data_IF_262462978358
#
_entry.id   IF_262462978358
#
_cell.length_a   1.000
_cell.length_b   1.000
_cell.length_c   1.000
_cell.angle_alpha   90.00
_cell.angle_beta   90.00
_cell.angle_gamma   90.00
#
_symmetry.space_group_name_H-M   'P 1'
#
loop_
_entity.id
_entity.type
_entity.pdbx_description
1 polymer ?
#
# COMPACT_ATOMS: atom_id res chain seq x y z
N UNK A 1 25.74 -3.50 -9.81
CA UNK A 1 25.34 -4.67 -9.97
C UNK A 1 23.99 -5.05 -9.13
N UNK A 2 23.17 -5.77 -8.98
CA UNK A 2 21.98 -6.22 -7.93
C UNK A 2 22.93 -7.20 -6.88
N UNK A 3 23.15 -6.77 -5.92
CA UNK A 3 23.96 -7.52 -4.74
C UNK A 3 22.36 -8.00 -3.96
N UNK A 4 23.03 -9.84 -3.70
CA UNK A 4 21.68 -10.92 -3.15
C UNK A 4 21.60 -10.12 -1.61
N UNK A 5 20.25 -9.96 -1.65
CA UNK A 5 19.79 -10.07 -0.02
C UNK A 5 20.64 -10.84 1.01
N UNK A 6 20.96 -10.05 2.39
CA UNK A 6 21.63 -10.99 3.29
C UNK A 6 20.55 -10.78 4.52
N UNK A 7 19.65 -11.55 4.33
CA UNK A 7 18.84 -11.96 5.45
C UNK A 7 19.00 -12.67 6.36
N UNK A 8 18.81 -12.24 7.63
CA UNK A 8 18.95 -13.32 9.25
C UNK A 8 18.23 -14.22 8.99
N UNK A 9 18.28 -15.37 9.56
CA UNK A 9 17.67 -16.83 9.50
C UNK A 9 16.33 -16.85 10.37
N UNK A 10 16.36 -16.03 11.18
CA UNK A 10 15.52 -15.99 12.46
C UNK A 10 13.86 -15.55 12.71
N UNK A 11 13.17 -15.28 13.47
CA UNK A 11 12.24 -14.58 13.81
C UNK A 11 11.81 -13.43 12.57
N UNK A 12 10.73 -13.11 12.60
CA UNK A 12 10.38 -12.09 11.44
C UNK A 12 10.89 -10.83 12.10
N UNK A 13 10.77 -10.17 13.33
CA UNK A 13 11.93 -9.10 13.94
C UNK A 13 13.11 -9.06 13.18
N UNK A 14 14.07 -9.99 13.07
CA UNK A 14 15.02 -10.41 13.00
C UNK A 14 15.96 -10.20 11.56
N UNK A 15 14.39 -10.82 10.53
CA UNK A 15 14.63 -10.61 9.36
C UNK A 15 14.04 -8.83 8.84
N UNK A 16 13.36 -8.36 9.42
CA UNK A 16 13.36 -6.88 9.32
C UNK A 16 14.55 -6.08 9.90
N UNK A 17 15.13 -6.71 10.69
CA UNK A 17 16.47 -5.66 11.30
C UNK A 17 17.03 -5.48 10.37
N UNK A 18 17.53 -6.90 9.96
CA UNK A 18 18.93 -7.32 8.52
C UNK A 18 17.94 -6.43 7.09
N UNK A 19 17.17 -6.49 6.76
CA UNK A 19 16.07 -5.89 5.56
C UNK A 19 16.35 -4.03 5.77
N UNK A 20 15.95 -3.81 6.43
CA UNK A 20 15.74 -2.46 6.74
C UNK A 20 16.80 -1.55 6.28
N UNK A 21 18.35 -1.64 6.84
CA UNK A 21 19.04 -1.11 6.51
C UNK A 21 19.80 -1.07 4.91
N UNK A 22 19.43 -2.09 4.18
CA UNK A 22 19.41 -2.68 3.20
C UNK A 22 18.82 -2.29 2.06
N UNK A 23 17.33 -1.96 2.69
CA UNK A 23 16.20 -1.15 1.70
C UNK A 23 16.96 0.28 1.29
N UNK A 24 17.07 1.08 2.99
CA UNK A 24 17.65 2.28 3.08
C UNK A 24 18.91 2.88 2.80
N UNK A 25 20.00 1.84 2.10
CA UNK A 25 21.33 2.32 1.23
C UNK A 25 20.97 1.71 -0.08
N UNK A 26 19.82 1.23 -0.85
CA UNK A 26 19.08 0.68 -2.11
C UNK A 26 18.61 2.29 -2.39
N UNK A 27 18.16 2.73 -1.51
CA UNK A 27 16.68 4.24 -2.21
C UNK A 27 17.47 5.19 -1.62
N UNK A 28 18.21 5.37 -1.19
CA UNK A 28 19.00 6.59 -0.71
C UNK A 28 19.14 7.82 -1.29
N UNK A 29 19.89 7.08 -2.36
CA UNK A 29 20.73 8.19 -3.66
C UNK A 29 19.52 8.01 -4.64
N UNK A 30 18.32 7.45 -4.72
CA UNK A 30 17.41 7.54 -5.99
C UNK A 30 16.19 8.96 -5.81
N UNK A 31 16.16 9.97 -6.33
CA UNK A 31 15.00 10.83 -6.45
C UNK A 31 13.66 10.20 -6.86
N UNK A 32 13.55 9.24 -7.80
CA UNK A 32 12.58 8.94 -8.35
C UNK A 32 11.75 7.94 -7.23
N UNK A 33 10.65 8.00 -6.74
CA UNK A 33 9.74 7.35 -6.33
C UNK A 33 9.56 6.34 -6.58
N UNK A 34 9.42 6.04 -7.72
CA UNK A 34 8.94 4.78 -8.54
C UNK A 34 9.65 3.96 -8.23
N UNK A 35 10.71 4.32 -8.83
CA UNK A 35 12.12 3.54 -9.04
C UNK A 35 12.67 2.86 -7.30
N UNK A 36 11.98 3.70 -5.98
CA UNK A 36 12.41 3.43 -5.09
C UNK A 36 11.24 2.73 -4.60
N UNK A 37 9.93 2.45 -4.90
CA UNK A 37 8.48 2.03 -4.36
C UNK A 37 8.82 0.46 -5.11
N UNK A 38 9.96 0.22 -6.61
CA UNK A 38 9.51 -0.72 -6.89
C UNK A 38 10.67 -1.88 -6.57
N UNK A 39 11.95 -1.16 -5.69
CA UNK A 39 12.51 -2.02 -4.99
C UNK A 39 12.80 -2.63 -3.88
N UNK A 40 12.01 -1.33 -3.55
CA UNK A 40 11.25 -2.17 -1.68
C UNK A 40 10.08 -3.12 -2.03
N UNK A 41 8.79 -3.16 -2.92
CA UNK A 41 8.24 -3.85 -3.51
C UNK A 41 9.01 -5.24 -3.43
N UNK A 42 10.08 -5.30 -4.04
CA UNK A 42 10.86 -6.56 -4.73
C UNK A 42 11.44 -7.32 -3.67
N UNK A 43 12.46 -5.91 -2.44
CA UNK A 43 13.08 -6.72 -1.12
C UNK A 43 11.90 -7.15 -0.38
N UNK A 44 10.88 -6.76 -0.12
CA UNK A 44 9.95 -7.23 0.91
C UNK A 44 9.57 -8.43 0.23
N UNK A 45 8.76 -8.44 -0.66
CA UNK A 45 8.14 -9.91 -1.74
C UNK A 45 9.59 -10.60 -1.61
N UNK A 46 10.46 -11.05 -2.41
CA UNK A 46 11.85 -11.62 -2.08
C UNK A 46 12.10 -11.77 -0.66
N UNK A 47 12.17 -11.44 0.38
CA UNK A 47 12.21 -11.70 1.83
C UNK A 47 11.34 -12.42 2.65
N UNK A 48 10.16 -11.96 2.67
CA UNK A 48 8.63 -12.72 3.48
C UNK A 48 7.97 -13.78 2.26
N UNK A 49 8.22 -13.51 1.56
CA UNK A 49 7.51 -14.63 0.51
C UNK A 49 5.79 -14.23 0.31
N UNK A 50 5.89 -12.84 0.73
CA UNK A 50 4.15 -12.81 0.39
C UNK A 50 3.45 -13.16 -0.62
N UNK A 51 1.80 -13.06 -0.44
CA UNK A 51 0.57 -13.29 -2.01
C UNK A 51 1.25 -12.32 -2.72
N UNK A 52 1.02 -10.95 -2.15
CA UNK A 52 1.41 -10.21 -3.12
C UNK A 52 1.95 -8.69 -2.00
N UNK A 53 2.84 -8.15 -2.82
CA UNK A 53 3.41 -6.75 -2.36
C UNK A 53 3.86 -5.77 -3.10
N UNK A 54 2.90 -4.58 -3.25
CA UNK A 54 3.39 -3.55 -3.94
C UNK A 54 2.67 -2.14 -3.43
N UNK A 55 2.75 -0.86 -4.22
CA UNK A 55 2.16 -0.13 -3.88
C UNK A 55 0.92 0.83 -4.92
N UNK A 56 0.02 1.31 -4.07
CA UNK A 56 -0.96 2.39 -4.84
C UNK A 56 -0.64 3.45 -4.43
N UNK A 57 0.04 4.48 -6.10
CA UNK A 57 -0.19 6.04 -5.38
C UNK A 57 -1.36 6.82 -5.37
N UNK A 58 -1.54 7.72 -5.00
CA UNK A 58 -2.53 9.07 -5.02
C UNK A 58 -2.64 9.76 -5.96
N UNK A 59 -2.99 9.98 -7.07
CA UNK A 59 -3.07 10.80 -8.88
C UNK A 59 -4.48 11.06 -8.98
N UNK A 60 -4.59 12.73 -9.14
CA UNK A 60 -5.53 13.34 -9.71
C UNK A 60 -6.22 12.62 -10.84
N UNK A 61 -7.55 12.49 -11.18
CA UNK A 61 -8.16 12.25 -11.80
C UNK A 61 -8.44 13.74 -13.13
N UNK A 62 -8.15 13.85 -14.51
CA UNK A 62 -8.49 14.94 -14.50
C UNK A 62 -9.60 15.08 -14.65
N UNK A 63 -10.51 16.47 -15.14
CA UNK A 63 -11.79 15.97 -14.65
C UNK A 63 -12.90 15.82 -15.91
N UNK A 64 -12.32 15.76 -17.36
CA UNK A 64 -12.56 14.91 -18.51
C UNK A 64 -13.07 13.53 -18.66
N UNK A 65 -12.27 12.78 -17.36
CA UNK A 65 -12.84 11.61 -17.90
C UNK A 65 -13.83 11.09 -16.60
N UNK A 66 -14.82 11.97 -16.23
CA UNK A 66 -16.34 11.37 -16.23
C UNK A 66 -17.09 10.33 -17.61
N UNK A 67 -16.25 8.95 -17.12
CA UNK A 67 -16.70 8.20 -17.69
C UNK A 67 -18.08 7.86 -17.56
N UNK A 68 -19.10 8.23 -18.69
CA UNK A 68 -20.71 8.08 -19.08
C UNK A 68 -20.50 6.51 -18.83
N UNK A 69 -20.78 5.93 -17.54
CA UNK A 69 -21.83 4.84 -17.53
C UNK A 69 -23.27 5.05 -17.68
N UNK A 70 -24.01 5.33 -18.87
CA UNK A 70 -25.31 4.82 -19.25
C UNK A 70 -25.77 4.32 -17.91
N UNK A 71 -25.73 5.21 -16.99
CA UNK A 71 -27.10 4.63 -15.76
C UNK A 71 -27.14 5.51 -14.43
N UNK A 72 -28.01 6.18 -14.75
CA UNK A 72 -29.13 6.95 -13.70
C UNK A 72 -28.80 6.79 -12.30
N UNK A 73 -27.52 7.37 -11.61
CA UNK A 73 -28.00 7.45 -10.01
C UNK A 73 -27.34 8.37 -9.37
N UNK A 74 -27.29 9.88 -9.62
CA UNK A 74 -26.86 11.21 -8.78
C UNK A 74 -27.37 10.67 -7.49
N UNK A 75 -26.38 10.17 -6.75
CA UNK A 75 -26.61 10.16 -5.40
C UNK A 75 -25.50 11.32 -5.05
N UNK A 76 -25.84 12.43 -4.37
CA UNK A 76 -25.08 13.58 -3.82
C UNK A 76 -24.83 12.93 -2.37
N UNK A 77 -23.32 12.70 -2.33
CA UNK A 77 -23.19 12.75 -0.90
C UNK A 77 -22.90 13.99 -0.30
N UNK A 78 -23.23 14.22 0.64
CA UNK A 78 -22.91 14.82 1.38
C UNK A 78 -21.20 15.74 1.63
N UNK A 79 -21.04 16.96 1.35
CA UNK A 79 -19.55 17.50 1.95
C UNK A 79 -19.05 17.51 2.99
N UNK A 80 -18.10 16.49 2.84
CA UNK A 80 -18.23 16.16 4.61
C UNK A 80 -16.63 17.31 4.12
N UNK A 81 -16.24 18.33 4.90
CA UNK A 81 -15.69 19.16 4.83
C UNK A 81 -14.22 19.05 5.62
N UNK A 82 -13.56 17.79 6.40
CA UNK A 82 -12.75 17.81 7.05
C UNK A 82 -11.20 17.24 6.50
N UNK A 83 -11.23 16.88 5.33
CA UNK A 83 -10.00 16.32 4.45
C UNK A 83 -9.48 17.45 3.90
N UNK A 84 -8.00 17.19 4.15
CA UNK A 84 -6.83 18.25 3.48
C UNK A 84 -6.82 18.16 1.87
N UNK A 85 -7.64 16.87 1.13
CA UNK A 85 -6.97 16.33 -0.25
C UNK A 85 -8.34 16.77 -0.74
N UNK A 86 -7.66 16.87 -2.15
CA UNK A 86 -9.02 17.56 -2.96
C UNK A 86 -9.92 16.11 -3.65
N UNK A 87 -11.03 16.14 -3.69
CA UNK A 87 -12.08 15.30 -4.27
C UNK A 87 -11.68 14.12 -5.49
N UNK A 88 -10.94 15.22 -6.00
CA UNK A 88 -10.45 14.33 -7.59
C UNK A 88 -9.49 13.10 -7.58
N UNK A 89 -9.28 12.60 -6.44
CA UNK A 89 -8.04 11.76 -6.00
C UNK A 89 -8.21 10.36 -6.30
N UNK A 90 -7.77 9.08 -6.92
CA UNK A 90 -8.16 7.98 -6.55
C UNK A 90 -6.67 7.19 -6.00
N UNK A 91 -6.44 5.83 -5.54
CA UNK A 91 -5.09 5.39 -5.38
C UNK A 91 -5.20 4.46 -7.06
N UNK A 92 -3.67 4.66 -7.54
CA UNK A 92 -3.61 3.91 -8.92
C UNK A 92 -2.63 3.16 -8.55
N UNK A 93 -2.53 1.67 -9.07
CA UNK A 93 -1.71 0.66 -9.27
C UNK A 93 -0.65 0.98 -9.34
N UNK A 94 0.72 1.13 -8.60
CA UNK A 94 2.20 0.98 -8.68
C UNK A 94 2.68 0.31 -8.58
N UNK A 95 4.40 0.33 -8.51
CA UNK A 95 5.15 -0.96 -8.63
C UNK A 95 4.59 -2.29 -7.66
N UNK A 96 4.54 -3.34 -8.05
CA UNK A 96 4.18 -5.10 -7.32
C UNK A 96 5.08 -5.65 -8.16
N UNK A 97 5.00 -6.75 -6.83
CA UNK A 97 5.26 -8.15 -7.02
C UNK A 97 3.89 -9.64 -6.68
N UNK A 98 3.92 -10.14 -7.66
CA UNK A 98 2.48 -10.59 -7.35
C UNK A 98 1.57 -10.79 -8.08
N UNK A 99 0.34 -11.90 -8.22
CA UNK A 99 -0.68 -11.63 -9.31
C UNK A 99 -1.12 -10.58 -9.72
N UNK A 100 -1.85 -10.42 -11.00
CA UNK A 100 -2.70 -9.45 -11.17
C UNK A 100 -3.65 -8.70 -10.13
N UNK A 101 -3.54 -7.50 -9.91
CA UNK A 101 -4.26 -6.82 -8.96
C UNK A 101 -5.63 -5.58 -9.67
N UNK A 102 -6.22 -4.69 -8.91
CA UNK A 102 -6.72 -3.82 -9.10
C UNK A 102 -6.64 -3.12 -9.91
N UNK A 103 -6.56 -1.98 -10.57
CA UNK A 103 -5.91 -0.72 -11.38
C UNK A 103 -6.18 0.58 -10.98
N UNK A 104 -7.81 0.67 -9.91
CA UNK A 104 -7.69 1.92 -9.04
C UNK A 104 -8.70 1.75 -8.20
N UNK A 105 -8.55 2.32 -6.94
CA UNK A 105 -9.15 2.34 -5.96
C UNK A 105 -9.45 3.47 -5.10
N UNK A 106 -11.34 3.47 -4.82
CA UNK A 106 -11.45 4.58 -4.54
C UNK A 106 -11.19 5.24 -2.99
N UNK A 107 -11.15 6.18 -2.33
CA UNK A 107 -11.17 6.54 -0.88
C UNK A 107 -12.18 6.23 -0.46
N UNK A 108 -11.53 5.44 0.57
CA UNK A 108 -12.61 4.92 1.66
C UNK A 108 -13.12 3.53 1.98
N UNK A 109 -12.34 2.88 0.61
CA UNK A 109 -13.12 1.52 0.01
C UNK A 109 -11.76 0.57 -0.07
N UNK A 110 -11.90 -0.68 0.33
CA UNK A 110 -10.64 -1.77 1.00
C UNK A 110 -9.91 -1.08 2.31
N UNK A 111 -8.91 -2.19 2.31
CA UNK A 111 -7.89 -1.49 3.24
C UNK A 111 -7.43 -0.52 2.47
N UNK A 112 -6.65 -0.44 1.14
CA UNK A 112 -6.20 0.60 0.38
C UNK A 112 -6.75 2.03 0.62
N UNK A 113 -8.06 2.26 0.28
CA UNK A 113 -8.97 3.22 0.50
C UNK A 113 -8.62 3.73 1.84
N UNK A 114 -9.20 2.86 2.91
CA UNK A 114 -9.15 3.27 4.27
C UNK A 114 -7.85 3.36 4.74
N UNK A 115 -7.20 3.00 4.43
CA UNK A 115 -5.52 3.50 4.97
C UNK A 115 -5.20 5.17 4.74
N UNK A 116 -5.80 5.42 3.33
CA UNK A 116 -5.51 6.42 2.46
C UNK A 116 -6.43 7.21 3.32
N UNK A 117 -7.88 7.35 3.59
CA UNK A 117 -8.91 7.86 4.24
C UNK A 117 -8.54 8.71 5.95
N UNK A 118 -8.38 7.21 6.18
CA UNK A 118 -8.11 7.53 7.86
C UNK A 118 -6.59 8.00 8.04
N UNK A 119 -6.24 8.17 6.97
CA UNK A 119 -4.11 8.56 7.20
C UNK A 119 -4.09 7.39 8.43
N UNK A 120 -4.07 6.34 8.56
CA UNK A 120 -3.30 5.06 9.48
C UNK A 120 -3.34 3.30 9.31
N UNK A 121 -2.15 3.19 9.45
CA UNK A 121 -2.03 1.75 8.67
C UNK A 121 -3.20 0.75 9.36
N UNK A 122 -4.04 -0.09 8.48
CA UNK A 122 -5.20 -0.99 8.49
C UNK A 122 -4.08 -2.61 8.68
N UNK A 123 -3.94 -3.02 9.81
CA UNK A 123 -3.67 -4.53 9.62
C UNK A 123 -5.36 -5.56 9.82
N UNK A 124 -5.44 -6.28 8.55
CA UNK A 124 -6.72 -6.64 8.57
C UNK A 124 -6.09 -8.51 8.78
N UNK A 125 -6.82 -9.09 9.88
CA UNK A 125 -6.62 -10.78 10.20
C UNK A 125 -7.39 -11.28 9.11
N UNK A 126 -8.52 -10.60 8.65
CA UNK A 126 -9.50 -11.65 7.82
C UNK A 126 -9.76 -10.47 6.92
N UNK A 127 -9.81 -10.34 5.25
CA UNK A 127 -10.07 -9.67 4.88
C UNK A 127 -11.89 -9.69 4.45
N UNK A 128 -12.24 -11.02 4.54
CA UNK A 128 -13.73 -11.47 4.53
C UNK A 128 -14.29 -10.57 5.32
N UNK A 129 -14.05 -10.15 6.57
CA UNK A 129 -14.47 -9.54 7.52
C UNK A 129 -14.13 -7.89 7.49
N UNK A 130 -13.52 -7.64 7.16
CA UNK A 130 -13.40 -5.91 6.60
C UNK A 130 -14.20 -4.96 6.27
N UNK A 131 -14.83 -4.88 6.57
CA UNK A 131 -16.54 -3.29 6.08
C UNK A 131 -15.54 -2.66 4.94
N UNK A 132 -16.31 -3.45 3.67
CA UNK A 132 -16.44 -2.68 1.98
C UNK A 132 -15.19 -3.31 1.66
N UNK A 133 -14.74 -5.09 1.97
CA UNK A 133 -13.46 -5.40 1.21
C UNK A 133 -13.91 -5.28 -0.10
N UNK A 134 -12.70 -4.82 -1.09
CA UNK A 134 -12.80 -5.15 -2.15
C UNK A 134 -11.67 -6.73 -2.33
N UNK A 135 -12.44 -7.60 -3.07
CA UNK A 135 -11.86 -8.51 -3.38
C UNK A 135 -10.98 -8.78 -5.22
N UNK A 136 -9.69 -8.32 -4.85
CA UNK A 136 -8.76 -7.72 -6.35
C UNK A 136 -8.46 -9.45 -6.43
N UNK A 137 -8.23 -10.46 -5.60
CA UNK A 137 -7.94 -11.61 -5.58
C UNK A 137 -8.43 -12.81 -4.36
N UNK A 138 -8.94 -13.73 -4.69
CA UNK A 138 -9.83 -14.71 -4.30
C UNK A 138 -9.07 -15.16 -3.53
N UNK A 139 -7.30 -15.02 -3.43
CA UNK A 139 -6.33 -15.65 -2.46
C UNK A 139 -6.09 -15.41 -1.66
N UNK A 140 -6.17 -14.02 -1.60
CA UNK A 140 -5.98 -12.79 -0.55
C UNK A 140 -6.44 -13.13 0.95
N UNK A 141 -6.17 -13.31 2.14
CA UNK A 141 -6.84 -13.95 3.11
C UNK A 141 -6.49 -12.69 4.48
N UNK A 142 -5.71 -12.03 4.33
CA UNK A 142 -5.10 -11.21 5.74
C UNK A 142 -4.20 -9.85 4.37
N UNK A 143 -4.09 -9.14 5.45
CA UNK A 143 -3.70 -7.84 4.81
C UNK A 143 -3.38 -6.66 5.48
N UNK A 144 -2.17 -6.51 5.15
CA UNK A 144 -1.66 -4.95 5.71
C UNK A 144 -1.28 -3.86 4.81
N UNK A 145 -2.21 -2.42 5.50
CA UNK A 145 -1.71 -1.38 4.57
C UNK A 145 -1.19 -0.32 5.29
N UNK A 146 -0.25 0.09 4.87
CA UNK A 146 0.21 1.13 5.58
C UNK A 146 0.53 2.98 4.53
N UNK A 147 0.20 3.34 5.38
CA UNK A 147 0.28 5.19 3.99
C UNK A 147 2.07 5.74 4.27
N UNK A 148 1.54 6.12 2.90
CA UNK A 148 3.59 6.78 2.46
C UNK A 148 3.30 7.88 2.72
N UNK A 149 3.70 9.20 2.99
CA UNK A 149 3.90 10.44 2.89
C UNK A 149 4.58 11.35 2.19
N UNK A 150 4.56 12.33 2.06
CA UNK A 150 5.70 13.41 1.41
C UNK A 150 6.09 13.92 2.66
N UNK A 151 7.17 15.20 2.16
CA UNK A 151 7.67 15.83 2.94
C UNK A 151 6.81 16.86 3.73
N UNK A 152 5.60 17.08 3.67
CA UNK A 152 4.74 18.19 3.67
C UNK A 152 3.86 17.25 4.69
N UNK A 153 3.63 15.75 4.97
CA UNK A 153 2.51 15.02 5.61
C UNK A 153 1.80 14.52 4.41
N UNK A 154 2.04 15.05 3.34
CA UNK A 154 0.21 14.00 2.88
C UNK A 154 0.43 12.98 2.48
N UNK A 155 -0.42 11.96 2.60
CA UNK A 155 -0.22 10.35 1.81
C UNK A 155 -0.64 10.50 0.11
N UNK A 156 0.47 10.33 -0.39
CA UNK A 156 0.87 10.38 -1.80
C UNK A 156 0.88 8.65 -2.07
N UNK A 157 1.23 7.33 -1.26
CA UNK A 157 0.59 5.98 -1.78
C UNK A 157 -0.13 5.55 -0.41
N UNK A 158 0.11 4.10 -0.36
CA UNK A 158 0.00 2.81 0.43
C UNK A 158 0.84 1.91 0.19
N UNK A 159 1.33 1.34 1.35
CA UNK A 159 2.28 0.06 0.66
C UNK A 159 0.98 -1.03 0.88
N UNK A 160 0.60 -1.79 0.12
CA UNK A 160 -0.12 -2.83 0.31
C UNK A 160 0.39 -4.20 0.34
N UNK A 161 0.19 -5.20 1.23
CA UNK A 161 0.59 -6.60 1.18
C UNK A 161 -0.60 -7.59 1.97
N UNK A 162 -0.58 -8.36 0.41
CA UNK A 162 -1.44 -9.66 1.06
C UNK A 162 -0.75 -10.93 1.51
N UNK A 163 -1.27 -11.57 2.61
CA UNK A 163 -1.23 -13.23 2.39
C UNK A 163 -2.11 -14.13 2.30
N UNK A 164 -2.00 -15.04 1.47
CA UNK A 164 -2.84 -16.41 1.57
C UNK A 164 -3.29 -16.58 2.67
N UNK A 165 -2.78 -16.52 3.94
CA UNK A 165 -2.80 -16.82 5.08
C UNK A 165 -4.15 -15.93 5.83
N UNK A 166 -4.84 -16.27 6.83
CA UNK A 166 -5.37 -15.74 8.13
C UNK A 166 -4.22 -15.30 8.85
N UNK A 167 -4.90 -14.32 9.37
CA UNK A 167 -3.72 -13.65 10.96
C UNK A 167 -2.33 -13.14 10.58
N UNK A 168 -1.90 -13.40 9.22
CA UNK A 168 -0.08 -13.32 8.86
C UNK A 168 0.47 -12.11 9.56
N UNK A 169 -0.03 -10.71 9.69
CA UNK A 169 0.34 -9.55 10.39
C UNK A 169 -0.07 -9.27 11.74
N UNK A 170 0.95 -8.53 12.17
CA UNK A 170 1.11 -8.46 13.67
C UNK A 170 1.92 -6.97 13.88
N UNK A 171 1.81 -6.26 15.20
CA UNK A 171 2.21 -5.44 15.05
C UNK A 171 3.81 -5.03 14.77
N UNK A 172 4.69 -5.89 15.14
CA UNK A 172 6.18 -6.05 14.77
C UNK A 172 5.96 -6.15 13.20
N UNK A 173 5.10 -6.77 12.24
CA UNK A 173 4.94 -5.88 10.95
C UNK A 173 4.58 -4.61 10.74
N UNK A 174 3.46 -4.21 11.52
CA UNK A 174 3.11 -3.01 11.62
C UNK A 174 4.08 -1.71 11.87
N UNK A 175 5.00 -2.09 12.92
CA UNK A 175 6.07 -1.09 13.16
C UNK A 175 7.41 -0.92 12.08
N UNK A 176 7.77 -2.06 11.90
CA UNK A 176 8.64 -2.33 10.70
C UNK A 176 8.42 -1.10 9.03
N UNK A 177 7.25 -2.10 9.24
CA UNK A 177 6.51 -1.31 7.82
C UNK A 177 6.36 0.09 7.59
N UNK A 178 5.95 0.72 8.82
CA UNK A 178 5.61 2.38 9.01
C UNK A 178 7.43 2.68 8.51
N UNK A 179 7.90 1.88 9.54
CA UNK A 179 9.45 2.53 9.07
C UNK A 179 10.31 2.89 7.84
N UNK A 180 9.58 1.15 7.27
CA UNK A 180 9.97 1.31 5.85
C UNK A 180 9.42 2.78 5.08
N UNK A 181 8.15 2.68 5.19
CA UNK A 181 7.10 3.51 4.52
C UNK A 181 7.56 4.92 4.89
N UNK A 182 7.98 5.30 5.67
CA UNK A 182 9.08 6.67 6.41
C UNK A 182 10.22 6.73 5.52
N UNK A 183 10.73 6.11 4.75
CA UNK A 183 12.07 6.25 4.08
C UNK A 183 11.76 6.68 2.71
N UNK A 184 10.79 6.69 2.30
CA UNK A 184 9.35 7.07 1.11
C UNK A 184 9.76 8.52 0.75
N UNK A 185 9.27 8.92 2.00
CA UNK A 185 8.92 10.26 2.37
C UNK A 185 10.04 11.32 1.28
#
# INVERSE_FOLDING_TARGET
MAEQLNIAQGNKDEKYATLFPQIQSVIEDEPDLIARMANVAAMLHETFRFWWTGFYRVVDIPNDQTTKRPNNQTTKQPNDQTTKQPNNQQLVLGPFQGPLACTRIRRGRGGCGTAWDKDTTQVVPDVNLFPGHIACSSASKSEIVVPVHDSEGMVVAVLDIDSAELNTFDETDKEWLEKIAELLS
#
